data_IF_715248802419
#
_entry.id   IF_715248802419
#
_cell.length_a   1.000
_cell.length_b   1.000
_cell.length_c   1.000
_cell.angle_alpha   90.00
_cell.angle_beta   90.00
_cell.angle_gamma   90.00
#
_symmetry.space_group_name_H-M   'P 1'
#
loop_
_entity.id
_entity.type
_entity.pdbx_description
1 polymer ?
#
# COMPACT_ATOMS: atom_id res chain seq x y z
N UNK A 1 6.93 27.74 -12.17
CA UNK A 1 7.12 26.01 -11.48
C UNK A 1 5.86 26.00 -10.30
N UNK A 2 5.15 26.79 -9.70
CA UNK A 2 4.25 26.72 -9.24
C UNK A 2 3.03 26.31 -9.49
N UNK A 3 2.79 26.39 -10.92
CA UNK A 3 1.46 26.49 -11.50
C UNK A 3 1.43 24.93 -12.08
N UNK A 4 2.45 23.97 -12.76
CA UNK A 4 2.86 22.84 -13.30
C UNK A 4 2.53 21.65 -12.31
N UNK A 5 2.27 22.13 -10.92
CA UNK A 5 2.23 21.64 -9.84
C UNK A 5 0.50 20.70 -10.05
N UNK A 6 -0.32 21.78 -10.73
CA UNK A 6 -1.64 21.32 -10.31
C UNK A 6 -2.35 20.90 -11.58
N UNK A 7 -1.75 21.00 -12.93
CA UNK A 7 -2.02 20.87 -14.10
C UNK A 7 -2.06 19.18 -14.39
N UNK A 8 -0.90 18.48 -13.74
CA UNK A 8 -0.27 17.52 -14.52
C UNK A 8 -1.40 16.03 -13.47
N UNK A 9 -1.87 16.40 -12.42
CA UNK A 9 -2.59 15.40 -11.50
C UNK A 9 -1.79 14.48 -10.58
N UNK A 10 0.03 15.43 -10.17
CA UNK A 10 0.93 15.41 -9.31
C UNK A 10 0.77 15.32 -8.29
N UNK A 11 -1.19 15.32 -7.42
CA UNK A 11 -0.95 15.54 -6.44
C UNK A 11 -1.07 14.51 -5.35
N UNK A 12 -0.76 13.17 -5.89
CA UNK A 12 -0.32 12.25 -4.59
C UNK A 12 0.46 11.50 -5.20
N UNK A 13 1.77 11.93 -5.11
CA UNK A 13 2.89 11.21 -4.83
C UNK A 13 2.99 10.27 -4.12
N UNK A 14 3.50 8.85 -4.17
CA UNK A 14 3.23 8.06 -2.70
C UNK A 14 4.37 8.21 -2.13
N UNK A 15 5.77 8.48 -3.09
CA UNK A 15 7.13 8.59 -2.36
C UNK A 15 7.15 9.92 -1.97
N UNK A 16 7.86 10.13 -0.91
CA UNK A 16 8.42 11.72 -0.64
C UNK A 16 9.78 11.90 -0.96
N UNK A 17 10.85 10.87 -1.41
CA UNK A 17 12.45 10.86 -2.12
C UNK A 17 12.12 11.01 -3.26
N UNK A 18 12.99 12.22 -4.08
CA UNK A 18 13.19 12.58 -5.24
C UNK A 18 13.28 11.33 -6.72
N UNK A 19 13.85 10.47 -5.72
CA UNK A 19 14.52 8.99 -7.07
C UNK A 19 13.08 8.74 -6.88
N UNK A 20 12.40 8.19 -6.23
CA UNK A 20 11.01 7.41 -6.30
C UNK A 20 10.01 8.32 -6.80
N UNK A 21 9.80 9.58 -6.41
CA UNK A 21 8.79 10.03 -7.42
C UNK A 21 9.08 10.02 -8.98
N UNK A 22 10.33 10.15 -9.36
CA UNK A 22 10.74 10.46 -10.70
C UNK A 22 10.53 8.53 -11.17
N UNK A 23 10.74 7.58 -10.48
CA UNK A 23 10.35 6.12 -10.76
C UNK A 23 8.88 6.55 -11.11
N UNK A 24 7.99 6.96 -9.87
CA UNK A 24 6.51 7.26 -10.48
C UNK A 24 6.02 8.13 -11.34
N UNK A 25 6.74 9.09 -11.98
CA UNK A 25 6.41 9.92 -12.51
C UNK A 25 6.37 8.93 -14.33
N UNK A 26 8.11 8.25 -14.65
CA UNK A 26 8.15 7.47 -15.77
C UNK A 26 7.42 6.14 -15.82
N UNK A 27 7.09 5.56 -14.47
CA UNK A 27 6.38 4.28 -14.27
C UNK A 27 4.98 4.33 -15.21
N UNK A 28 5.12 3.20 -15.82
CA UNK A 28 3.73 3.05 -16.95
C UNK A 28 2.46 2.56 -16.25
N UNK A 29 2.45 2.69 -14.79
CA UNK A 29 1.47 2.38 -13.94
C UNK A 29 1.70 3.12 -12.35
N UNK A 30 0.44 3.40 -12.51
CA UNK A 30 0.26 3.95 -10.49
C UNK A 30 0.84 2.87 -9.41
N UNK A 31 1.09 2.54 -8.63
CA UNK A 31 1.76 1.90 -7.76
C UNK A 31 1.20 1.83 -6.14
N UNK A 32 0.46 0.93 -5.49
CA UNK A 32 0.25 0.97 -4.07
C UNK A 32 0.69 0.25 -3.39
N UNK A 33 0.91 0.27 -2.05
CA UNK A 33 1.33 -0.48 -0.87
C UNK A 33 0.52 -2.26 -0.90
N UNK A 34 1.15 -2.96 -0.77
CA UNK A 34 0.42 -4.21 -0.21
C UNK A 34 0.37 -3.90 1.15
N UNK A 35 -1.21 -3.66 2.12
CA UNK A 35 -1.62 -3.50 2.87
C UNK A 35 -0.95 -4.83 4.07
N UNK A 36 -1.55 -5.89 3.46
CA UNK A 36 -1.59 -7.16 4.08
C UNK A 36 0.06 -7.40 4.60
N UNK A 37 1.13 -7.26 3.67
CA UNK A 37 2.22 -7.44 4.12
C UNK A 37 2.83 -6.45 4.68
N UNK A 38 2.11 -5.08 4.37
CA UNK A 38 3.14 -4.31 5.53
C UNK A 38 2.66 -4.15 6.89
N UNK A 39 1.69 -4.35 6.83
CA UNK A 39 1.09 -5.04 8.22
C UNK A 39 2.07 -6.03 8.95
N UNK A 40 2.33 -7.41 8.26
CA UNK A 40 3.00 -8.14 8.58
C UNK A 40 4.88 -7.50 9.03
N UNK A 41 5.34 -6.78 8.51
CA UNK A 41 5.79 -6.00 8.48
C UNK A 41 6.65 -5.45 9.52
N UNK A 42 5.34 -4.40 9.74
CA UNK A 42 5.46 -3.54 11.23
C UNK A 42 5.23 -4.73 12.22
N UNK A 43 4.35 -5.68 12.11
CA UNK A 43 3.92 -6.40 13.61
C UNK A 43 5.24 -7.20 13.96
N UNK A 44 6.21 -7.55 12.72
CA UNK A 44 7.15 -8.31 12.78
C UNK A 44 8.25 -7.85 13.69
N UNK A 45 8.55 -6.13 13.41
CA UNK A 45 9.68 -4.92 13.50
C UNK A 45 9.41 -5.08 14.73
N UNK A 46 8.14 -4.62 15.50
CA UNK A 46 7.58 -4.66 16.92
C UNK A 46 7.68 -5.80 17.90
N UNK A 47 7.93 -6.98 16.85
CA UNK A 47 7.88 -8.30 18.01
C UNK A 47 9.58 -8.48 17.97
N UNK A 48 10.33 -8.22 17.16
CA UNK A 48 11.55 -7.86 17.15
C UNK A 48 12.36 -6.88 17.94
N UNK A 49 12.04 -6.02 18.18
CA UNK A 49 12.46 -4.22 18.60
C UNK A 49 13.93 -4.80 19.50
N UNK A 50 14.28 -5.72 20.36
CA UNK A 50 15.40 -5.88 20.75
C UNK A 50 16.71 -6.73 20.36
N UNK A 51 16.49 -6.96 18.99
CA UNK A 51 17.42 -8.10 17.69
C UNK A 51 18.27 -6.83 17.76
N UNK A 52 19.98 -7.60 17.83
CA UNK A 52 20.67 -6.84 17.05
C UNK A 52 20.88 -6.13 15.94
N UNK A 53 20.20 -7.09 14.85
CA UNK A 53 19.65 -5.88 13.37
C UNK A 53 18.02 -6.28 13.54
N UNK A 54 17.40 -5.27 13.37
CA UNK A 54 16.15 -4.66 13.44
C UNK A 54 16.39 -4.77 11.68
N UNK A 55 15.18 -5.58 11.16
CA UNK A 55 14.68 -5.41 9.65
C UNK A 55 14.73 -3.77 8.96
N UNK A 56 14.92 -3.72 8.33
CA UNK A 56 14.69 -2.14 7.50
C UNK A 56 13.47 -2.24 7.00
N UNK A 57 12.50 -1.80 7.52
CA UNK A 57 11.17 -1.59 7.23
C UNK A 57 10.53 -1.01 6.01
N UNK A 58 11.44 0.04 5.71
CA UNK A 58 10.85 0.97 4.77
C UNK A 58 11.19 0.37 3.48
N UNK A 59 12.67 -0.44 3.42
CA UNK A 59 12.72 -1.42 1.60
C UNK A 59 12.26 -2.70 1.71
N UNK A 60 11.90 -3.06 2.86
CA UNK A 60 10.99 -4.11 2.75
C UNK A 60 9.59 -4.03 2.30
N UNK A 61 8.73 -2.47 3.02
CA UNK A 61 7.39 -2.39 2.09
C UNK A 61 7.46 -2.10 0.35
N UNK A 62 8.73 -1.52 0.33
CA UNK A 62 9.16 -1.08 -0.88
C UNK A 62 9.25 -2.21 -1.73
N UNK A 63 9.44 -3.37 -1.60
CA UNK A 63 9.42 -4.61 -2.48
C UNK A 63 7.91 -5.16 -2.32
N UNK A 64 7.02 -4.83 -1.65
CA UNK A 64 5.52 -5.31 -1.62
C UNK A 64 4.74 -4.44 -2.51
N UNK A 65 5.60 -3.64 -3.35
CA UNK A 65 4.32 -2.75 -3.81
C UNK A 65 3.48 -3.19 -5.07
N UNK A 66 2.49 -3.21 -5.60
CA UNK A 66 1.41 -3.52 -6.24
C UNK A 66 0.95 -2.58 -7.05
N UNK A 67 1.10 -2.80 -8.77
CA UNK A 67 0.22 -1.72 -9.42
C UNK A 67 -1.01 -1.49 -9.42
N UNK A 68 -1.52 0.04 -9.49
CA UNK A 68 -3.16 -0.10 -9.74
C UNK A 68 -3.29 -0.22 -11.09
N UNK A 69 -4.35 -0.83 -11.20
CA UNK A 69 -4.92 -1.29 -12.57
C UNK A 69 -6.45 -0.68 -12.88
N UNK A 70 -5.94 0.48 -13.49
CA UNK A 70 -7.14 1.54 -13.43
C UNK A 70 -8.08 1.11 -14.42
N UNK A 71 -9.17 1.51 -14.78
CA UNK A 71 -10.28 0.46 -15.98
C UNK A 71 -10.85 -0.94 -15.27
N UNK A 72 -11.11 -1.31 -14.34
CA UNK A 72 -11.22 -2.76 -13.92
C UNK A 72 -12.67 -2.41 -14.40
N UNK A 73 -13.33 -3.25 -15.45
CA UNK A 73 -14.97 -3.54 -16.01
C UNK A 73 -15.61 -3.96 -14.01
N UNK A 74 -15.05 -4.60 -13.26
CA UNK A 74 -15.55 -5.00 -12.20
C UNK A 74 -15.11 -3.82 -10.52
N UNK A 75 -15.02 -3.22 -10.37
CA UNK A 75 -14.12 -2.83 -9.46
C UNK A 75 -14.74 -3.64 -8.17
N UNK A 76 -13.53 -3.66 -7.11
CA UNK A 76 -14.07 -4.63 -6.20
C UNK A 76 -14.62 -3.19 -5.06
N UNK A 77 -16.23 -3.87 -4.69
CA UNK A 77 -16.78 -3.33 -4.26
C UNK A 77 -16.55 -3.47 -2.37
N UNK A 78 -15.64 -2.95 -1.71
CA UNK A 78 -15.25 -3.15 -0.21
C UNK A 78 -16.70 -3.19 0.25
N UNK A 79 -17.19 -4.09 0.79
CA UNK A 79 -18.42 -4.12 1.92
C UNK A 79 -17.90 -4.24 3.01
N UNK A 80 -18.13 -3.52 3.94
CA UNK A 80 -17.62 -3.91 5.25
C UNK A 80 -18.18 -5.29 5.81
N UNK A 81 -17.59 -6.09 6.38
CA UNK A 81 -17.73 -7.39 6.76
C UNK A 81 -18.55 -6.88 8.19
N UNK A 82 -20.29 -7.74 7.69
CA UNK A 82 -20.60 -8.07 9.43
C UNK A 82 -20.40 -8.91 10.49
N UNK A 83 -20.41 -8.99 11.37
CA UNK A 83 -20.80 -10.59 12.17
C UNK A 83 -22.05 -11.38 12.20
N UNK A 84 -21.22 -12.56 11.32
CA UNK A 84 -22.05 -13.52 11.54
C UNK A 84 -22.42 -14.41 12.79
N UNK A 85 -23.69 -14.43 13.35
CA UNK A 85 -23.93 -15.72 14.22
C UNK A 85 -24.10 -17.09 13.73
N UNK A 86 -24.04 -17.53 14.45
CA UNK A 86 -23.13 -19.73 14.51
C UNK A 86 -24.76 -19.95 14.30
N UNK A 87 -25.42 -19.32 14.92
CA UNK A 87 -26.91 -19.83 15.07
C UNK A 87 -27.84 -20.79 13.91
N UNK A 88 -27.03 -21.06 12.39
CA UNK A 88 -27.49 -22.29 11.66
C UNK A 88 -27.09 -23.95 11.90
N UNK A 89 -26.34 -23.64 13.18
CA UNK A 89 -25.82 -25.48 13.17
C UNK A 89 -26.67 -25.99 14.39
N UNK A 90 -27.48 -25.55 15.31
CA UNK A 90 -28.40 -25.68 16.22
C UNK A 90 -29.11 -26.99 16.00
N UNK A 91 -29.41 -27.62 15.11
CA UNK A 91 -30.34 -28.36 14.65
C UNK A 91 -30.18 -29.85 14.31
#
# INVERSE_FOLDING_TARGET
>A
FRELKYALGLINFHSKKVEYIFQEIFAKHTYQVNFTMAMQICRHFFKCLESVYPPDVEALIQKYILPIRDGRKDQRKLKSKTTISFNYRVA
#
